data_IF_022045241063
#
_entry.id   IF_022045241063
#
_cell.length_a   1.000
_cell.length_b   1.000
_cell.length_c   1.000
_cell.angle_alpha   90.00
_cell.angle_beta   90.00
_cell.angle_gamma   90.00
#
_symmetry.space_group_name_H-M   'P 1'
#
loop_
_entity.id
_entity.type
_entity.pdbx_description
1 polymer ?
#
# COMPACT_ATOMS: atom_id res chain seq x y z
N UNK A 1 67.56 48.72 21.36
CA UNK A 1 65.94 48.85 20.31
C UNK A 1 65.23 48.02 20.84
N UNK A 2 64.52 48.85 22.35
CA UNK A 2 63.13 49.51 21.68
C UNK A 2 61.82 48.43 21.92
N UNK A 3 61.38 48.59 23.12
CA UNK A 3 60.13 48.93 23.41
C UNK A 3 58.55 48.15 22.77
N UNK A 4 57.80 47.81 23.55
CA UNK A 4 57.58 47.25 24.60
C UNK A 4 56.46 46.85 24.64
N UNK A 5 55.76 46.26 25.82
CA UNK A 5 54.40 45.79 26.93
C UNK A 5 53.03 46.30 26.56
N UNK A 6 52.12 46.00 26.49
CA UNK A 6 50.55 46.22 27.39
C UNK A 6 49.43 46.62 26.47
N UNK A 7 48.39 46.63 26.84
CA UNK A 7 47.90 45.66 27.50
C UNK A 7 45.99 45.76 27.04
N UNK A 8 45.54 44.81 27.41
CA UNK A 8 43.87 44.65 28.07
C UNK A 8 42.56 44.93 26.67
N UNK A 9 41.86 44.01 26.82
CA UNK A 9 40.38 43.41 26.94
C UNK A 9 39.53 44.92 26.48
N UNK A 10 38.10 44.31 26.02
CA UNK A 10 37.18 44.79 25.38
C UNK A 10 36.14 45.59 26.01
N UNK A 11 35.16 45.98 25.58
CA UNK A 11 33.96 46.16 24.43
C UNK A 11 33.60 47.24 23.50
N UNK A 12 32.47 46.36 22.93
CA UNK A 12 31.54 47.62 22.17
C UNK A 12 30.33 46.99 21.37
N UNK A 13 29.37 47.21 22.68
CA UNK A 13 27.71 47.19 22.63
C UNK A 13 27.06 47.99 21.44
N UNK A 14 26.66 47.91 20.40
CA UNK A 14 26.09 48.69 19.76
C UNK A 14 24.58 48.43 19.63
N UNK A 15 23.55 48.92 20.34
CA UNK A 15 22.26 49.00 20.48
C UNK A 15 21.48 49.23 19.12
N UNK A 16 20.78 47.93 18.69
CA UNK A 16 18.75 48.23 18.46
C UNK A 16 18.85 49.23 17.26
N UNK A 17 17.88 48.28 15.84
CA UNK A 17 16.50 48.83 15.31
C UNK A 17 15.86 47.68 15.23
N UNK A 18 14.84 47.63 15.68
CA UNK A 18 13.63 47.04 15.23
C UNK A 18 12.79 47.30 13.67
N UNK A 19 12.40 46.25 13.17
CA UNK A 19 11.84 46.09 11.65
C UNK A 19 11.13 45.43 11.49
N UNK A 20 9.81 45.45 11.94
CA UNK A 20 8.57 44.26 11.60
C UNK A 20 8.14 43.91 10.00
N UNK A 21 7.48 42.87 10.24
CA UNK A 21 7.01 42.82 9.43
C UNK A 21 7.30 41.50 8.24
N UNK A 22 7.66 40.15 7.82
CA UNK A 22 7.79 39.66 6.42
C UNK A 22 7.42 38.01 6.65
N UNK A 23 6.02 37.81 6.80
CA UNK A 23 5.16 37.20 5.91
C UNK A 23 5.66 35.49 5.39
N UNK A 24 5.64 34.43 5.91
CA UNK A 24 6.43 33.52 5.51
C UNK A 24 5.33 32.93 4.70
N UNK A 25 6.21 33.31 3.14
CA UNK A 25 5.55 32.77 2.16
C UNK A 25 5.48 31.07 2.43
N UNK A 26 4.36 30.78 2.47
CA UNK A 26 3.55 29.47 1.71
C UNK A 26 4.41 29.29 0.47
N UNK A 27 5.17 28.17 0.58
CA UNK A 27 5.40 27.18 -0.67
C UNK A 27 3.94 27.31 -1.47
N UNK A 28 3.91 27.17 -2.43
CA UNK A 28 2.48 26.94 -3.28
C UNK A 28 2.67 25.67 -3.48
N UNK A 29 1.35 25.02 -3.04
CA UNK A 29 1.07 23.47 -3.06
C UNK A 29 1.35 23.23 -4.79
N UNK A 30 2.24 22.61 -4.95
CA UNK A 30 2.51 22.39 -6.63
C UNK A 30 0.90 21.20 -6.88
N UNK A 31 0.01 21.75 -7.25
CA UNK A 31 -1.09 21.27 -7.88
C UNK A 31 -0.82 20.40 -8.94
N UNK A 32 -0.21 18.81 -8.50
CA UNK A 32 0.55 18.17 -9.44
C UNK A 32 -0.82 17.97 -10.22
N UNK A 33 -1.16 18.13 -11.52
CA UNK A 33 -2.03 17.82 -11.93
C UNK A 33 -2.05 16.34 -12.30
N UNK A 34 -3.23 15.50 -11.90
CA UNK A 34 -3.90 14.26 -11.98
C UNK A 34 -3.61 13.81 -13.48
N UNK A 35 -2.35 13.69 -13.93
CA UNK A 35 -2.46 13.17 -14.99
C UNK A 35 -3.03 11.75 -15.12
N UNK A 36 -4.51 11.39 -15.84
CA UNK A 36 -5.39 10.09 -16.01
C UNK A 36 -3.81 8.98 -16.22
N UNK A 37 -3.90 7.92 -16.14
CA UNK A 37 -3.10 6.64 -16.54
C UNK A 37 -3.57 6.74 -18.15
N UNK A 38 -2.77 6.78 -19.06
CA UNK A 38 -3.03 6.73 -20.61
C UNK A 38 -4.26 5.11 -20.27
N UNK A 39 -5.02 5.31 -21.16
CA UNK A 39 -6.33 4.18 -21.29
C UNK A 39 -6.39 3.13 -20.48
N UNK A 40 -6.97 3.02 -19.33
CA UNK A 40 -7.62 2.20 -18.32
C UNK A 40 -6.93 0.45 -18.90
N UNK A 41 -6.25 -0.05 -17.48
CA UNK A 41 -5.19 -1.21 -17.76
C UNK A 41 -6.32 -2.58 -17.92
N UNK A 42 -7.32 -2.11 -18.02
CA UNK A 42 -7.99 -3.35 -17.78
C UNK A 42 -9.76 -3.42 -18.90
N UNK A 43 -9.51 -4.25 -19.83
CA UNK A 43 -10.61 -3.84 -21.06
C UNK A 43 -10.86 -5.59 -21.70
N UNK A 44 -10.46 -5.96 -20.94
CA UNK A 44 -10.57 -7.78 -21.30
C UNK A 44 -12.08 -8.03 -19.99
N UNK A 45 -13.27 -7.83 -20.70
CA UNK A 45 -13.99 -8.28 -19.62
C UNK A 45 -14.59 -9.30 -18.67
N UNK A 46 -13.70 -9.72 -17.23
CA UNK A 46 -13.92 -10.77 -16.70
C UNK A 46 -15.29 -11.05 -16.38
N UNK A 47 -16.38 -12.18 -16.37
CA UNK A 47 -17.51 -12.68 -15.82
C UNK A 47 -18.23 -11.46 -14.73
N UNK A 48 -18.98 -12.11 -14.93
CA UNK A 48 -20.10 -10.90 -13.44
C UNK A 48 -19.46 -11.85 -12.05
N UNK A 49 -18.69 -11.19 -11.45
CA UNK A 49 -18.29 -12.21 -10.15
C UNK A 49 -19.19 -12.20 -9.03
N UNK A 50 -19.06 -13.29 -8.24
CA UNK A 50 -19.91 -13.46 -6.74
C UNK A 50 -18.62 -12.95 -5.78
N UNK A 51 -19.78 -12.36 -5.11
CA UNK A 51 -19.10 -12.22 -3.07
C UNK A 51 -18.50 -13.65 -3.05
N UNK A 52 -17.18 -13.72 -2.41
CA UNK A 52 -16.90 -14.64 -1.51
C UNK A 52 -16.54 -14.29 0.09
N UNK A 53 -17.02 -15.40 0.78
CA UNK A 53 -16.85 -14.89 2.20
C UNK A 53 -14.93 -14.88 3.24
N UNK A 54 -14.86 -13.55 3.58
CA UNK A 54 -13.34 -13.68 3.95
C UNK A 54 -12.84 -14.62 4.94
N UNK A 55 -11.87 -15.16 5.01
CA UNK A 55 -11.14 -15.74 5.86
C UNK A 55 -10.10 -15.11 6.53
N UNK A 56 -10.32 -15.52 7.95
CA UNK A 56 -9.66 -14.49 8.70
C UNK A 56 -8.45 -15.96 9.33
N UNK A 57 -7.48 -15.06 9.88
CA UNK A 57 -6.53 -15.97 11.15
C UNK A 57 -6.92 -16.40 12.28
N UNK A 58 -6.63 -18.14 12.46
CA UNK A 58 -5.50 -18.67 12.13
C UNK A 58 -5.99 -19.85 10.85
N UNK A 59 -7.35 -19.29 9.89
CA UNK A 59 -6.98 -20.22 8.84
C UNK A 59 -6.20 -20.55 8.07
N UNK A 60 -5.47 -22.03 7.65
CA UNK A 60 -4.69 -22.25 7.13
C UNK A 60 -3.97 -22.02 5.89
N UNK A 61 -5.48 -21.87 4.97
CA UNK A 61 -4.82 -20.99 4.16
C UNK A 61 -4.40 -19.63 3.96
N UNK A 62 -4.17 -18.71 4.74
CA UNK A 62 -3.71 -17.90 5.13
C UNK A 62 -2.14 -17.72 5.21
N UNK A 63 -1.16 -19.26 5.94
CA UNK A 63 -0.43 -19.17 6.36
C UNK A 63 0.74 -20.15 5.11
N UNK A 64 -0.10 -20.84 4.20
CA UNK A 64 0.12 -21.57 2.90
C UNK A 64 0.75 -20.89 1.89
N UNK A 65 1.93 -21.00 1.21
CA UNK A 65 2.11 -20.73 -0.03
C UNK A 65 1.35 -20.82 -1.06
N UNK A 66 0.62 -19.66 -1.28
CA UNK A 66 -0.42 -20.14 -3.12
C UNK A 66 0.46 -20.36 -4.01
N UNK A 67 -0.68 -21.40 -4.80
CA UNK A 67 0.24 -22.26 -5.45
C UNK A 67 -0.26 -21.25 -7.46
N UNK A 68 1.07 -21.37 -8.03
CA UNK A 68 0.72 -20.95 -9.56
C UNK A 68 -0.38 -21.17 -10.05
N UNK A 69 -0.91 -20.28 -11.19
CA UNK A 69 -2.29 -20.67 -12.07
C UNK A 69 -2.38 -20.31 -13.30
N UNK A 70 -3.05 -21.33 -14.36
CA UNK A 70 -3.06 -20.52 -15.34
C UNK A 70 -4.04 -19.72 -15.85
N UNK A 71 -3.36 -18.36 -16.38
CA UNK A 71 -4.89 -17.44 -16.01
C UNK A 71 -5.65 -17.22 -16.98
N UNK A 72 -5.64 -18.46 -17.83
CA UNK A 72 -7.07 -18.58 -18.53
C UNK A 72 -7.98 -19.61 -18.63
N UNK A 73 -7.77 -20.33 -17.50
CA UNK A 73 -8.27 -21.42 -16.76
C UNK A 73 -9.63 -20.85 -16.56
N UNK A 74 -11.01 -20.95 -16.78
CA UNK A 74 -12.39 -20.32 -16.53
C UNK A 74 -12.79 -20.37 -15.08
N UNK A 75 -11.81 -21.59 -14.27
CA UNK A 75 -12.31 -21.38 -13.00
C UNK A 75 -11.41 -20.45 -12.05
N UNK A 76 -10.02 -19.79 -12.59
CA UNK A 76 -9.18 -18.64 -12.54
C UNK A 76 -9.58 -17.48 -12.80
N UNK A 77 -10.30 -17.26 -13.95
CA UNK A 77 -11.01 -16.12 -14.74
C UNK A 77 -12.55 -15.62 -13.51
N UNK A 78 -13.10 -17.14 -13.47
CA UNK A 78 -14.49 -16.78 -12.41
C UNK A 78 -13.66 -16.39 -10.72
N UNK A 79 -12.42 -16.84 -10.68
CA UNK A 79 -12.32 -16.32 -9.34
C UNK A 79 -11.49 -15.10 -9.28
N UNK A 80 -10.89 -14.70 -10.35
CA UNK A 80 -10.42 -13.29 -11.01
C UNK A 80 -12.15 -12.09 -10.75
N UNK A 81 -12.90 -12.70 -11.41
CA UNK A 81 -13.95 -11.56 -11.05
C UNK A 81 -14.88 -11.58 -9.64
N UNK A 82 -14.45 -12.78 -8.75
CA UNK A 82 -14.62 -13.19 -7.18
C UNK A 82 -14.15 -12.48 -6.40
N UNK A 83 -12.73 -12.21 -6.50
CA UNK A 83 -11.86 -11.29 -6.14
C UNK A 83 -12.73 -9.56 -6.46
N UNK A 84 -12.80 -9.37 -7.59
CA UNK A 84 -13.07 -7.87 -7.84
C UNK A 84 -14.70 -7.56 -7.22
N UNK A 85 -15.33 -8.26 -7.29
CA UNK A 85 -16.97 -8.34 -6.47
C UNK A 85 -16.96 -8.32 -4.86
N UNK A 86 -15.86 -9.42 -4.22
CA UNK A 86 -15.63 -9.30 -3.13
C UNK A 86 -15.07 -7.87 -2.36
N UNK A 87 -13.85 -7.41 -2.98
CA UNK A 87 -13.04 -6.47 -2.83
C UNK A 87 -14.10 -5.28 -2.61
N UNK A 88 -14.74 -5.15 -3.76
CA UNK A 88 -15.69 -3.41 -3.78
C UNK A 88 -17.11 -3.63 -2.82
N UNK A 89 -17.45 -5.09 -2.62
CA UNK A 89 -18.35 -4.72 -1.50
C UNK A 89 -18.03 -4.84 -0.26
N UNK A 90 -16.43 -4.89 0.27
CA UNK A 90 -16.07 -5.05 1.47
C UNK A 90 -15.33 -3.70 1.65
N UNK A 91 -15.30 -2.76 0.79
CA UNK A 91 -14.74 -1.27 0.66
C UNK A 91 -12.74 -1.32 0.63
N UNK A 92 -12.11 -3.00 0.79
CA UNK A 92 -10.44 -2.70 1.10
C UNK A 92 -10.08 -1.97 -0.60
N UNK A 93 -8.78 -1.62 -0.04
CA UNK A 93 -8.00 -1.44 -1.58
C UNK A 93 -7.29 -2.92 -2.20
N UNK A 94 -7.38 -3.65 -1.93
CA UNK A 94 -7.13 -5.13 -2.32
C UNK A 94 -7.49 -6.68 -1.67
N UNK A 95 -7.64 -7.64 -2.23
CA UNK A 95 -7.60 -8.84 -1.71
C UNK A 95 -6.53 -9.75 -2.45
N UNK A 96 -6.55 -10.90 -1.94
CA UNK A 96 -5.69 -12.14 -2.61
C UNK A 96 -6.37 -13.13 -2.49
N UNK A 97 -6.34 -14.19 -3.66
CA UNK A 97 -7.04 -15.27 -3.38
C UNK A 97 -7.33 -15.96 -1.98
N UNK A 98 -6.34 -16.31 -1.48
CA UNK A 98 -6.30 -16.79 -0.33
C UNK A 98 -7.16 -16.47 0.98
N UNK A 99 -7.40 -14.81 0.98
CA UNK A 99 -8.36 -14.21 1.65
C UNK A 99 -9.88 -14.39 1.31
N UNK A 100 -10.31 -15.20 0.39
CA UNK A 100 -11.48 -15.65 -0.16
C UNK A 100 -11.58 -17.94 -0.20
N UNK A 101 -10.46 -18.02 0.30
CA UNK A 101 -10.16 -19.21 0.60
C UNK A 101 -9.31 -20.02 -0.14
N UNK A 102 -9.12 -19.83 -1.52
CA UNK A 102 -8.35 -20.14 -2.17
C UNK A 102 -6.90 -19.59 -2.35
N UNK A 103 -6.34 -20.86 -2.53
CA UNK A 103 -4.81 -21.10 -2.28
C UNK A 103 -4.02 -20.78 -3.74
N UNK A 104 -4.58 -20.42 -4.42
CA UNK A 104 -4.27 -19.34 -6.23
C UNK A 104 -3.38 -18.31 -5.76
N UNK A 105 -2.23 -18.17 -7.00
CA UNK A 105 -1.47 -16.66 -6.97
C UNK A 105 -2.21 -15.55 -7.97
N UNK A 106 -3.20 -15.00 -6.84
CA UNK A 106 -4.41 -14.42 -7.79
C UNK A 106 -4.65 -13.49 -6.75
N UNK A 107 -4.68 -12.04 -7.30
CA UNK A 107 -4.94 -11.21 -6.29
C UNK A 107 -5.17 -10.11 -7.01
N UNK A 108 -6.57 -9.11 -6.23
CA UNK A 108 -6.93 -8.05 -7.09
C UNK A 108 -7.12 -7.01 -6.02
N UNK A 109 -6.32 -5.60 -6.71
CA UNK A 109 -6.30 -4.27 -5.89
C UNK A 109 -7.14 -3.30 -6.80
N UNK A 110 -7.48 -2.30 -6.01
CA UNK A 110 -7.87 -0.92 -6.68
C UNK A 110 -7.84 -0.13 -5.61
N UNK A 111 -6.92 0.73 -5.91
CA UNK A 111 -6.72 2.18 -4.58
C UNK A 111 -7.27 3.35 -5.00
N UNK A 112 -7.54 3.31 -6.26
CA UNK A 112 -8.26 5.28 -6.92
C UNK A 112 -8.85 5.90 -6.22
N UNK A 113 -9.51 5.51 -5.11
CA UNK A 113 -10.61 6.32 -4.20
C UNK A 113 -9.59 6.44 -2.63
N UNK A 114 -8.12 5.82 -2.86
CA UNK A 114 -7.72 5.82 -1.12
C UNK A 114 -6.65 7.73 -1.15
N UNK A 115 -7.17 8.20 -0.26
CA UNK A 115 -6.51 9.23 0.05
C UNK A 115 -4.78 9.61 -0.55
N UNK A 116 -3.98 8.17 0.39
CA UNK A 116 -2.53 8.17 -0.21
C UNK A 116 -2.61 8.22 -1.30
N UNK A 117 -3.21 7.83 -2.30
CA UNK A 117 -2.67 7.13 -3.46
C UNK A 117 -2.48 8.43 -4.39
N UNK A 118 -1.16 8.41 -4.79
CA UNK A 118 -0.24 9.62 -5.48
C UNK A 118 -0.39 9.08 -7.49
N UNK A 119 -0.47 7.56 -7.93
CA UNK A 119 -0.96 7.26 -9.09
C UNK A 119 -1.15 5.78 -9.02
N UNK A 120 -2.25 5.52 -9.69
CA UNK A 120 -2.51 4.04 -9.84
C UNK A 120 -2.72 3.54 -11.30
N UNK A 121 -2.76 2.02 -11.50
CA UNK A 121 -3.02 1.63 -12.80
C UNK A 121 -4.90 1.06 -12.57
N UNK A 122 -5.16 1.63 -11.43
CA UNK A 122 -7.22 1.49 -11.65
C UNK A 122 -7.63 0.06 -11.10
N UNK A 123 -8.43 -0.33 -11.39
CA UNK A 123 -8.91 -1.66 -10.68
C UNK A 123 -8.02 -2.77 -11.87
N UNK A 124 -7.69 -3.43 -10.81
CA UNK A 124 -6.31 -4.75 -11.65
C UNK A 124 -6.77 -6.06 -10.94
N UNK A 125 -6.21 -7.13 -11.79
CA UNK A 125 -6.17 -8.48 -11.36
C UNK A 125 -5.12 -8.74 -11.87
N UNK A 126 -3.93 -9.30 -11.21
CA UNK A 126 -2.78 -9.92 -11.94
C UNK A 126 -2.89 -11.71 -10.89
N UNK A 127 -2.71 -12.03 -12.39
CA UNK A 127 -2.04 -13.69 -12.23
C UNK A 127 -0.52 -13.97 -12.02
N UNK A 128 -0.14 -14.56 -11.26
CA UNK A 128 0.78 -15.11 -10.85
C UNK A 128 2.00 -14.07 -10.99
N UNK A 129 1.88 -13.38 -10.05
CA UNK A 129 2.89 -11.86 -9.26
C UNK A 129 4.12 -12.26 -9.31
N UNK A 130 5.38 -11.36 -9.63
CA UNK A 130 6.61 -11.81 -9.19
C UNK A 130 7.21 -10.04 -8.90
N UNK A 131 7.94 -9.93 -7.61
CA UNK A 131 8.69 -8.59 -7.95
C UNK A 131 9.63 -8.49 -8.36
N UNK A 132 10.07 -7.49 -9.34
CA UNK A 132 11.22 -7.54 -9.95
C UNK A 132 11.89 -6.49 -9.67
N UNK A 133 11.59 -5.02 -8.96
CA UNK A 133 12.54 -4.07 -8.52
C UNK A 133 11.58 -3.46 -7.27
N UNK A 134 12.26 -3.14 -6.22
CA UNK A 134 12.00 -2.41 -5.40
C UNK A 134 12.60 -1.32 -4.97
N UNK A 135 12.64 -0.23 -4.12
CA UNK A 135 13.44 0.79 -3.74
C UNK A 135 12.63 1.50 -2.86
N UNK A 136 13.23 2.40 -2.58
CA UNK A 136 13.06 3.53 -1.18
C UNK A 136 12.32 3.33 -0.38
N UNK A 137 12.52 2.62 0.87
CA UNK A 137 11.92 1.96 1.73
C UNK A 137 11.11 3.10 2.87
N UNK A 138 9.82 2.94 3.02
CA UNK A 138 9.25 3.27 4.42
C UNK A 138 8.40 2.80 5.07
N UNK A 139 8.10 3.32 6.83
CA UNK A 139 7.35 2.71 7.34
C UNK A 139 6.11 3.55 7.76
N UNK A 140 5.15 2.23 7.44
CA UNK A 140 3.66 2.80 7.51
C UNK A 140 2.79 1.98 8.19
N UNK A 141 1.58 2.60 8.93
CA UNK A 141 0.53 1.67 9.41
C UNK A 141 -0.41 1.12 8.18
N UNK A 142 -0.36 -0.37 8.55
CA UNK A 142 -1.18 -1.42 7.96
C UNK A 142 -2.12 -2.02 8.72
N UNK A 143 -2.96 -2.14 8.20
CA UNK A 143 -4.19 -3.77 8.81
C UNK A 143 -4.83 -4.38 7.54
N UNK A 144 -5.59 -5.43 7.90
CA UNK A 144 -5.68 -6.61 7.06
C UNK A 144 -7.23 -7.39 7.31
N UNK A 145 -7.70 -7.06 6.17
CA UNK A 145 -9.66 -7.86 7.21
C UNK A 145 -9.64 -9.35 7.29
N UNK A 146 -8.19 -10.00 7.08
CA UNK A 146 -8.32 -11.37 7.20
C UNK A 146 -7.40 -11.36 8.97
N UNK A 147 -7.07 -10.24 9.47
CA UNK A 147 -6.59 -10.02 10.70
C UNK A 147 -7.35 -8.84 11.23
N UNK A 148 -8.51 -8.68 11.63
CA UNK A 148 -9.60 -7.98 12.35
C UNK A 148 -9.31 -7.62 13.77
N UNK A 149 -9.67 -6.05 13.91
CA UNK A 149 -9.00 -5.62 15.21
C UNK A 149 -7.58 -5.30 15.14
N UNK A 150 -6.99 -5.51 14.59
CA UNK A 150 -5.27 -5.07 14.75
C UNK A 150 -4.64 -4.05 13.25
N UNK A 151 -3.42 -3.57 13.68
CA UNK A 151 -2.92 -2.48 13.34
C UNK A 151 -1.31 -2.90 13.24
N UNK A 152 -0.35 -2.27 12.03
CA UNK A 152 0.76 -2.75 12.88
C UNK A 152 1.50 -1.53 11.53
N UNK A 153 2.74 -1.12 12.01
CA UNK A 153 3.81 -0.37 11.62
C UNK A 153 4.94 -1.42 10.51
N UNK A 154 4.66 -0.98 9.17
CA UNK A 154 5.27 -2.21 8.11
C UNK A 154 6.22 -1.44 7.82
N UNK A 155 7.52 -1.43 7.27
CA UNK A 155 8.52 -1.32 6.47
C UNK A 155 8.12 -1.90 4.80
N UNK A 156 8.20 -0.87 3.72
CA UNK A 156 7.72 -1.68 2.59
C UNK A 156 8.56 -0.47 1.43
N UNK A 157 8.46 -0.89 0.55
CA UNK A 157 9.45 -0.17 -0.67
C UNK A 157 8.25 0.95 -1.29
N UNK A 158 8.66 1.82 -1.18
CA UNK A 158 7.87 2.85 -1.95
C UNK A 158 7.78 3.25 -3.05
N UNK A 159 8.36 2.33 -3.70
CA UNK A 159 8.69 1.92 -5.71
C UNK A 159 8.47 0.69 -5.78
N UNK A 160 8.12 0.00 -6.70
CA UNK A 160 8.21 -1.21 -6.71
C UNK A 160 7.73 -1.80 -8.64
N UNK A 161 8.42 -2.49 -8.87
CA UNK A 161 7.79 -2.64 -10.63
C UNK A 161 7.52 -4.33 -10.09
N UNK A 162 6.17 -5.03 -10.68
CA UNK A 162 5.91 -6.26 -10.56
C UNK A 162 5.67 -6.55 -12.09
N UNK A 163 5.48 -7.87 -12.31
CA UNK A 163 5.44 -8.63 -13.76
C UNK A 163 4.26 -9.79 -12.69
N UNK A 164 3.55 -10.25 -14.46
CA UNK A 164 2.54 -10.69 -14.00
C UNK A 164 1.63 -11.30 -15.12
N UNK A 165 0.28 -11.78 -15.11
CA UNK A 165 -0.11 -12.01 -16.19
C UNK A 165 -1.95 -11.48 -16.22
N UNK A 166 -2.61 -11.57 -17.43
CA UNK A 166 -3.83 -10.98 -17.00
C UNK A 166 -4.94 -12.46 -17.32
N UNK A 167 -5.69 -12.09 -16.08
CA UNK A 167 -6.51 -13.08 -16.00
C UNK A 167 -7.64 -13.10 -17.48
N UNK A 168 -7.70 -14.22 -18.15
CA UNK A 168 -8.63 -14.61 -19.23
C UNK A 168 -7.93 -14.58 -20.78
N UNK A 169 -6.93 -13.45 -20.69
CA UNK A 169 -5.65 -13.65 -21.90
C UNK A 169 -4.59 -14.66 -21.44
N UNK A 170 -4.07 -14.40 -20.86
CA UNK A 170 -2.76 -15.28 -19.93
C UNK A 170 -1.90 -14.16 -20.73
N UNK A 171 -2.49 -12.62 -20.99
CA UNK A 171 -1.65 -11.38 -21.65
C UNK A 171 -0.34 -11.68 -20.48
N UNK A 172 0.98 -10.84 -20.84
CA UNK A 172 2.30 -10.18 -19.51
C UNK A 172 1.07 -9.45 -19.36
N UNK A 173 1.55 -8.53 -18.66
CA UNK A 173 1.68 -7.49 -18.03
C UNK A 173 3.09 -6.83 -16.92
N UNK A 174 3.28 -5.53 -17.32
CA UNK A 174 4.21 -4.77 -16.12
C UNK A 174 3.39 -3.93 -15.26
N UNK A 175 3.56 -3.66 -13.58
CA UNK A 175 2.77 -2.31 -13.17
C UNK A 175 4.12 -2.11 -12.35
N UNK A 176 4.15 -0.83 -12.43
CA UNK A 176 5.38 0.38 -11.91
C UNK A 176 4.02 0.87 -11.35
N UNK A 177 4.38 0.86 -9.45
CA UNK A 177 3.79 1.36 -8.60
C UNK A 177 4.26 1.82 -7.45
N UNK A 178 3.94 3.18 -6.93
CA UNK A 178 4.35 4.38 -5.77
C UNK A 178 3.61 4.48 -4.93
N UNK A 179 4.01 5.08 -4.04
CA UNK A 179 3.51 5.16 -3.12
C UNK A 179 2.58 4.04 -2.31
N UNK A 180 1.38 4.37 -2.01
CA UNK A 180 -0.02 3.66 -0.88
C UNK A 180 -0.12 2.49 -2.59
N UNK A 181 0.05 2.71 -3.38
CA UNK A 181 -0.25 1.60 -4.69
C UNK A 181 0.67 0.14 -4.07
N UNK A 182 1.96 0.61 -4.34
CA UNK A 182 2.92 -0.03 -3.68
C UNK A 182 2.60 -0.75 -2.96
N UNK A 183 2.66 -0.13 -1.82
CA UNK A 183 2.35 -0.72 -0.22
C UNK A 183 1.24 -1.82 -0.65
N UNK A 184 0.08 -1.23 -1.07
CA UNK A 184 -0.88 -2.33 -1.36
C UNK A 184 -0.14 -3.81 -2.04
N UNK A 185 0.47 -3.20 -3.08
CA UNK A 185 0.59 -5.00 -4.12
C UNK A 185 1.39 -6.14 -3.11
N UNK A 186 2.78 -5.01 -2.28
CA UNK A 186 3.12 -5.60 -1.66
C UNK A 186 2.86 -6.54 -0.76
N UNK A 187 1.61 -6.14 0.41
CA UNK A 187 0.82 -6.48 1.04
C UNK A 187 -0.03 -7.71 0.63
N UNK A 188 -0.53 -7.64 -0.61
CA UNK A 188 -1.21 -8.68 -1.67
C UNK A 188 -0.15 -9.54 -1.73
N UNK A 189 1.18 -9.12 -2.28
CA UNK A 189 1.40 -10.26 -2.37
C UNK A 189 2.16 -11.30 -1.35
N UNK A 190 2.41 -10.88 -0.36
CA UNK A 190 2.42 -11.75 0.88
C UNK A 190 1.32 -12.45 1.06
N UNK A 191 0.30 -12.26 1.04
CA UNK A 191 -0.73 -13.28 1.11
C UNK A 191 -0.68 -14.00 0.44
N UNK A 192 0.13 -14.30 -0.87
CA UNK A 192 0.47 -15.31 -1.89
C UNK A 192 1.21 -16.10 -1.71
N UNK A 193 2.28 -15.37 -0.56
CA UNK A 193 3.61 -16.08 0.11
C UNK A 193 3.50 -17.01 1.37
N UNK A 194 2.07 -16.94 1.85
CA UNK A 194 1.15 -17.15 3.28
C UNK A 194 2.01 -16.44 4.55
N UNK A 195 2.67 -14.91 4.28
CA UNK A 195 2.67 -14.34 5.12
C UNK A 195 1.51 -12.84 5.21
N UNK A 196 1.42 -12.96 7.08
CA UNK A 196 0.57 -11.81 6.77
C UNK A 196 1.20 -10.49 7.63
N UNK A 197 1.35 -8.92 7.50
CA UNK A 197 1.67 -8.01 7.60
C UNK A 197 2.11 -7.85 9.35
N UNK A 198 1.27 -8.80 9.99
CA UNK A 198 1.72 -9.07 11.53
C UNK A 198 3.30 -9.69 11.60
N UNK A 199 3.43 -10.96 10.41
CA UNK A 199 5.01 -11.11 10.44
C UNK A 199 6.19 -10.00 9.65
N UNK A 200 5.60 -8.69 9.50
CA UNK A 200 6.44 -8.18 9.17
C UNK A 200 6.54 -6.36 9.83
N UNK A 201 6.26 -6.24 10.77
CA UNK A 201 5.50 -5.52 11.78
C UNK A 201 7.16 -5.49 12.14
N UNK A 202 8.17 -4.26 12.94
CA UNK A 202 9.31 -3.59 13.12
C UNK A 202 9.38 -3.77 14.53
N UNK A 203 8.19 -4.47 15.61
CA UNK A 203 8.79 -5.07 16.69
C UNK A 203 7.41 -5.40 17.03
N UNK A 204 7.49 -6.20 18.58
CA UNK A 204 6.43 -6.47 19.65
C UNK A 204 5.13 -5.29 19.36
N UNK A 205 6.01 -3.61 19.49
CA UNK A 205 5.66 -2.49 20.07
C UNK A 205 4.66 -1.96 18.95
N UNK A 206 5.28 -2.61 17.75
CA UNK A 206 4.48 -2.02 16.59
C UNK A 206 3.17 -2.85 16.04
N UNK A 207 2.61 -3.15 16.80
CA UNK A 207 1.02 -3.86 16.59
C UNK A 207 0.57 -3.11 18.08
N UNK A 208 -1.00 -2.42 17.22
CA UNK A 208 -1.73 -1.73 17.93
C UNK A 208 -3.59 -2.14 17.54
N UNK A 209 -3.76 -2.64 18.55
CA UNK A 209 -5.48 -2.54 18.55
C UNK A 209 -6.02 -1.38 18.06
N UNK A 210 -7.07 -1.86 17.45
CA UNK A 210 -8.09 -0.69 16.71
C UNK A 210 -8.92 -0.96 17.65
N UNK A 211 -9.39 0.44 18.50
CA UNK A 211 -10.50 0.81 19.41
C UNK A 211 -11.83 0.77 19.03
N UNK A 212 -13.08 -0.25 18.51
CA UNK A 212 -13.86 0.74 17.81
C UNK A 212 -14.88 1.09 18.60
N UNK A 213 -15.28 2.46 18.27
CA UNK A 213 -15.66 3.61 18.84
C UNK A 213 -17.26 2.95 18.92
N UNK A 214 -18.05 2.52 19.89
CA UNK A 214 -19.13 2.05 20.60
C UNK A 214 -20.33 1.87 19.29
N UNK A 215 -20.50 0.47 19.22
CA UNK A 215 -21.72 -0.17 18.98
C UNK A 215 -22.61 -0.02 20.49
N UNK A 216 -23.88 0.72 20.09
CA UNK A 216 -24.79 0.80 21.71
C UNK A 216 -25.06 -0.21 21.16
N UNK A 217 -25.21 -1.23 22.61
CA UNK A 217 -25.96 -2.57 22.42
C UNK A 217 -27.80 -2.10 22.11
N UNK A 218 -28.53 -2.11 21.30
CA UNK A 218 -29.60 -1.95 21.55
C UNK A 218 -30.33 -3.65 22.58
N UNK A 219 -30.81 -2.58 23.77
CA UNK A 219 -30.96 -4.03 24.92
C UNK A 219 -32.58 -4.50 24.08
#
# INVERSE_FOLDING_TARGET
>A
MTTGARDDAPPGDIRREAAQDGTRRQAPADSVRREAPPDGICREALPDGVRRELVGAPHPVLTARALPVDPTDPQVVAAAADLLASMRRSRCTGLAAPQIGLGWRLFSIDVSRHPGTRSCAGELVVANPRLVAASHWATAREGCLSVPGLTGDVSRATRVTIQGERPGSGAPLIVHADAFEARCIQHQMDHLDGVLFLDRVTGTRAVYRVVQKGVRQVT
#
